data_IF_235109766148
#
_entry.id   IF_235109766148
#
_cell.length_a   1.000
_cell.length_b   1.000
_cell.length_c   1.000
_cell.angle_alpha   90.00
_cell.angle_beta   90.00
_cell.angle_gamma   90.00
#
_symmetry.space_group_name_H-M   'P 1'
#
loop_
_entity.id
_entity.type
_entity.pdbx_description
1 polymer ?
#
# COMPACT_ATOMS: atom_id res chain seq x y z
N UNK A 1 18.52 -14.73 -17.81
CA UNK A 1 18.03 -13.64 -18.47
C UNK A 1 17.38 -12.77 -17.52
N UNK A 2 17.08 -11.35 -17.67
CA UNK A 2 16.75 -10.33 -16.76
C UNK A 2 14.97 -10.51 -16.65
N UNK A 3 14.79 -10.94 -15.15
CA UNK A 3 13.58 -10.89 -14.64
C UNK A 3 12.60 -10.15 -15.52
N UNK A 4 11.47 -10.65 -15.95
CA UNK A 4 10.22 -9.41 -17.18
C UNK A 4 9.14 -9.12 -15.11
N UNK A 5 8.87 -7.89 -15.27
CA UNK A 5 8.14 -7.42 -14.13
C UNK A 5 6.81 -6.93 -14.69
N UNK A 6 5.99 -7.00 -15.03
CA UNK A 6 4.30 -6.52 -15.09
C UNK A 6 4.19 -5.55 -13.53
N UNK A 7 3.93 -4.04 -14.02
CA UNK A 7 3.50 -3.53 -12.81
C UNK A 7 2.58 -3.26 -13.31
N UNK A 8 1.02 -3.16 -12.40
CA UNK A 8 -0.37 -2.96 -12.45
C UNK A 8 -0.76 -1.86 -11.94
N UNK A 9 -1.39 -0.52 -12.47
CA UNK A 9 -1.55 0.54 -12.03
C UNK A 9 -0.29 1.79 -11.97
N UNK A 10 -0.97 2.64 -12.68
CA UNK A 10 0.04 3.87 -12.27
C UNK A 10 -0.43 4.69 -11.90
N UNK A 11 -0.62 4.61 -10.07
CA UNK A 11 -1.09 5.98 -9.65
C UNK A 11 0.08 5.93 -8.70
N UNK A 12 -0.01 6.48 -7.39
CA UNK A 12 1.19 7.04 -6.68
C UNK A 12 2.26 5.96 -5.95
N UNK A 13 1.50 4.61 -5.74
CA UNK A 13 2.70 3.80 -5.21
C UNK A 13 2.99 3.03 -6.56
N UNK A 14 2.23 2.49 -7.67
CA UNK A 14 2.41 1.54 -8.30
C UNK A 14 3.24 2.93 -9.53
N UNK A 15 3.07 3.88 -9.78
CA UNK A 15 3.58 4.75 -10.44
C UNK A 15 5.69 4.79 -9.84
N UNK A 16 4.97 5.01 -8.78
CA UNK A 16 6.92 4.97 -7.75
C UNK A 16 7.68 3.64 -8.02
N UNK A 17 6.79 2.84 -7.14
CA UNK A 17 7.89 1.39 -7.72
C UNK A 17 8.16 0.52 -9.18
N UNK A 18 7.29 1.04 -10.18
CA UNK A 18 8.09 0.99 -11.63
C UNK A 18 8.73 1.82 -11.96
N UNK A 19 9.20 3.08 -11.70
CA UNK A 19 10.04 4.16 -12.09
C UNK A 19 11.24 3.82 -11.23
N UNK A 20 11.44 2.89 -10.14
CA UNK A 20 12.22 2.40 -9.35
C UNK A 20 13.08 1.06 -9.69
N UNK A 21 11.83 -0.11 -9.72
CA UNK A 21 12.51 -1.34 -10.44
C UNK A 21 13.08 -0.92 -11.68
N UNK A 22 12.53 -0.41 -12.68
CA UNK A 22 12.78 0.25 -14.08
C UNK A 22 14.34 0.53 -14.04
N UNK A 23 14.75 1.17 -13.09
CA UNK A 23 16.23 1.75 -12.94
C UNK A 23 17.08 0.87 -12.90
N UNK A 24 16.89 -0.21 -12.10
CA UNK A 24 17.27 -1.22 -11.94
C UNK A 24 17.95 -2.26 -13.11
N UNK A 25 18.95 -2.54 -13.77
CA UNK A 25 19.77 -2.79 -14.81
C UNK A 25 19.28 -4.05 -14.88
N UNK A 26 19.39 -5.32 -14.06
CA UNK A 26 18.56 -6.43 -13.99
C UNK A 26 17.78 -7.29 -14.32
N UNK A 27 16.52 -5.70 -14.49
CA UNK A 27 15.30 -6.23 -14.22
C UNK A 27 14.84 -5.79 -15.50
N UNK A 28 13.63 -6.34 -16.20
CA UNK A 28 12.61 -5.61 -17.57
C UNK A 28 11.37 -5.45 -16.56
N UNK A 29 10.84 -4.12 -16.86
CA UNK A 29 9.66 -4.04 -16.20
C UNK A 29 8.83 -3.39 -16.83
N UNK A 30 7.53 -3.40 -17.34
CA UNK A 30 6.24 -3.21 -18.08
C UNK A 30 5.43 -2.37 -17.08
N UNK A 31 4.88 -1.18 -17.56
CA UNK A 31 3.71 -0.12 -16.53
C UNK A 31 2.57 -0.74 -17.36
N UNK A 32 1.36 -0.68 -17.05
CA UNK A 32 0.33 -1.00 -17.48
C UNK A 32 -0.72 -0.42 -16.53
N UNK A 33 -1.44 0.51 -16.96
CA UNK A 33 -2.74 1.51 -16.45
C UNK A 33 -4.07 0.92 -17.57
N UNK A 34 -5.21 0.73 -16.79
CA UNK A 34 -6.61 0.93 -17.65
C UNK A 34 -6.49 1.84 -18.44
N UNK A 35 -6.16 2.66 -18.61
CA UNK A 35 -6.29 3.37 -19.49
C UNK A 35 -5.27 3.37 -20.73
N UNK A 36 -4.43 2.72 -20.70
CA UNK A 36 -3.28 2.19 -21.75
C UNK A 36 -3.95 0.57 -22.44
N UNK A 37 -4.40 -0.39 -21.14
CA UNK A 37 -4.61 -1.72 -20.94
C UNK A 37 -5.31 -1.87 -19.94
N UNK A 38 -6.98 -2.48 -20.79
CA UNK A 38 -8.09 -3.08 -19.59
C UNK A 38 -7.29 -4.29 -19.22
N UNK A 39 -6.52 -4.31 -18.09
CA UNK A 39 -5.90 -5.52 -17.38
C UNK A 39 -7.25 -5.84 -16.45
N UNK A 40 -8.11 -5.30 -16.66
CA UNK A 40 -9.93 -5.71 -15.51
C UNK A 40 -9.83 -6.49 -16.40
N UNK A 41 -10.45 -6.95 -17.66
CA UNK A 41 -10.57 -7.96 -18.16
C UNK A 41 -9.87 -9.35 -18.53
N UNK A 42 -9.96 -10.32 -18.02
CA UNK A 42 -9.31 -11.16 -17.82
C UNK A 42 -8.77 -11.81 -19.30
N UNK A 43 -9.43 -11.87 -20.73
CA UNK A 43 -8.93 -11.92 -21.51
C UNK A 43 -7.97 -11.11 -22.24
N UNK A 44 -8.06 -10.06 -22.11
CA UNK A 44 -7.13 -9.13 -22.36
C UNK A 44 -5.64 -9.34 -21.49
N UNK A 45 -5.86 -9.58 -19.90
CA UNK A 45 -4.43 -10.05 -19.39
C UNK A 45 -4.03 -11.15 -19.80
N UNK A 46 -4.48 -12.30 -19.81
CA UNK A 46 -4.06 -13.69 -19.98
C UNK A 46 -3.43 -13.03 -21.24
N UNK A 47 -3.59 -12.49 -22.68
CA UNK A 47 -3.18 -12.26 -23.74
C UNK A 47 -1.87 -11.21 -23.37
N UNK A 48 -1.85 -9.81 -22.95
CA UNK A 48 -0.77 -9.17 -22.18
C UNK A 48 0.34 -10.62 -21.57
N UNK A 49 -0.19 -11.27 -20.76
CA UNK A 49 1.07 -11.91 -20.02
C UNK A 49 1.73 -13.31 -20.48
N UNK A 50 0.56 -13.93 -21.81
CA UNK A 50 1.12 -15.12 -22.69
C UNK A 50 2.16 -14.39 -23.67
N UNK A 51 1.86 -13.01 -24.30
CA UNK A 51 2.89 -12.86 -25.06
C UNK A 51 4.07 -12.18 -25.14
N UNK A 52 3.97 -11.33 -24.04
CA UNK A 52 5.57 -11.00 -23.30
C UNK A 52 6.00 -11.81 -21.57
N UNK A 53 5.72 -13.02 -21.57
CA UNK A 53 6.36 -13.85 -20.73
C UNK A 53 6.63 -13.32 -19.22
N UNK A 54 5.96 -12.53 -18.24
CA UNK A 54 6.11 -12.07 -17.27
C UNK A 54 6.87 -13.28 -16.23
N UNK A 55 7.61 -12.95 -15.36
CA UNK A 55 8.17 -13.79 -14.86
C UNK A 55 6.73 -13.35 -13.20
N UNK A 56 6.89 -12.04 -13.27
CA UNK A 56 6.74 -11.28 -11.63
C UNK A 56 4.91 -10.49 -12.19
N UNK A 57 3.60 -9.98 -11.43
CA UNK A 57 2.96 -9.18 -11.81
C UNK A 57 3.15 -8.56 -10.42
N UNK A 58 3.62 -7.46 -10.14
CA UNK A 58 3.12 -6.40 -9.31
C UNK A 58 1.66 -5.37 -9.43
N UNK A 59 0.41 -6.08 -8.52
CA UNK A 59 -0.43 -5.42 -8.45
C UNK A 59 -0.64 -4.10 -7.59
N UNK A 60 0.10 -3.44 -8.34
CA UNK A 60 -0.63 -1.75 -7.22
C UNK A 60 -1.81 -0.72 -8.24
N UNK A 61 -2.53 -2.06 -8.34
CA UNK A 61 -3.98 -1.38 -8.70
C UNK A 61 -4.76 -1.49 -7.51
N UNK A 62 -5.87 -0.19 -7.76
CA UNK A 62 -7.03 -0.58 -6.68
C UNK A 62 -8.21 0.40 -6.29
N UNK A 63 -9.24 0.44 -5.62
CA UNK A 63 -9.74 1.82 -5.72
C UNK A 63 -9.84 2.37 -4.13
N UNK A 64 -9.35 3.24 -4.10
CA UNK A 64 -9.18 4.08 -2.35
C UNK A 64 -9.86 5.68 -2.14
N UNK A 65 -10.59 5.14 -3.45
CA UNK A 65 -12.16 6.83 -3.46
C UNK A 65 -10.85 8.16 -4.24
N UNK A 66 -11.52 8.98 -3.91
CA UNK A 66 -11.57 10.41 -4.27
C UNK A 66 -12.18 11.36 -3.48
N UNK A 67 -11.92 12.33 -2.56
CA UNK A 67 -10.12 12.99 -2.47
C UNK A 67 -9.48 11.74 -1.28
N UNK A 68 -10.26 10.65 -0.43
CA UNK A 68 -10.10 10.05 0.48
C UNK A 68 -10.94 8.52 0.62
N UNK A 69 -10.55 7.97 1.32
CA UNK A 69 -11.20 6.79 1.66
C UNK A 69 -13.01 6.67 1.77
N UNK A 70 -13.83 7.76 1.68
CA UNK A 70 -14.94 8.25 2.35
C UNK A 70 -15.89 8.34 1.03
N UNK A 71 -15.18 8.13 -0.15
CA UNK A 71 -15.51 8.28 -1.50
C UNK A 71 -16.15 6.57 -1.34
N UNK A 72 -15.35 5.64 -0.90
CA UNK A 72 -15.47 4.05 -1.19
C UNK A 72 -17.09 3.75 -0.46
N UNK A 73 -17.54 4.71 -0.03
CA UNK A 73 -18.75 4.55 0.96
C UNK A 73 -19.86 4.77 -0.22
N UNK A 74 -19.77 5.81 -1.29
CA UNK A 74 -20.75 5.86 -2.00
C UNK A 74 -20.68 5.69 -3.08
N UNK A 75 -19.55 4.92 -3.62
CA UNK A 75 -18.93 3.98 -5.09
C UNK A 75 -18.49 2.11 -4.42
N UNK A 76 -19.60 1.57 -3.62
CA UNK A 76 -19.21 0.35 -3.28
C UNK A 76 -18.87 -0.32 -4.09
N UNK A 77 -19.43 -0.36 -5.02
CA UNK A 77 -19.57 -1.02 -6.60
C UNK A 77 -17.75 -1.34 -7.60
N UNK A 78 -17.51 0.07 -7.61
CA UNK A 78 -15.88 0.18 -7.99
C UNK A 78 -15.25 -0.14 -6.90
N UNK A 79 -15.43 0.06 -6.00
CA UNK A 79 -14.56 -0.67 -4.62
C UNK A 79 -14.39 -1.95 -4.54
N UNK A 80 -15.68 -2.51 -4.57
CA UNK A 80 -15.77 -4.25 -4.69
C UNK A 80 -14.81 -4.56 -5.95
N UNK A 81 -15.10 -4.13 -7.18
CA UNK A 81 -14.96 -4.42 -8.29
C UNK A 81 -13.58 -4.89 -8.41
N UNK A 82 -12.58 -3.20 -8.16
CA UNK A 82 -11.49 -3.26 -8.00
C UNK A 82 -10.58 -3.59 -7.01
N UNK A 83 -11.19 -4.42 -5.97
CA UNK A 83 -10.32 -4.23 -4.83
C UNK A 83 -10.35 -5.92 -4.13
N UNK A 84 -11.37 -6.23 -4.80
CA UNK A 84 -11.56 -7.81 -4.96
C UNK A 84 -11.80 -8.85 -6.47
N UNK A 85 -12.84 -8.23 -6.87
CA UNK A 85 -12.89 -9.20 -7.89
C UNK A 85 -11.65 -9.22 -9.02
N UNK A 86 -10.84 -7.95 -9.18
CA UNK A 86 -10.07 -8.25 -10.23
C UNK A 86 -8.82 -8.79 -9.67
N UNK A 87 -8.09 -8.38 -8.68
CA UNK A 87 -6.77 -9.40 -7.97
C UNK A 87 -7.38 -10.68 -7.73
N UNK A 88 -8.42 -11.11 -7.52
CA UNK A 88 -9.12 -12.16 -7.04
C UNK A 88 -8.48 -13.11 -8.96
N UNK A 89 -8.71 -12.30 -10.07
CA UNK A 89 -8.77 -12.94 -11.16
C UNK A 89 -7.29 -12.91 -11.71
N UNK A 90 -7.11 -11.99 -11.18
CA UNK A 90 -5.20 -11.88 -11.27
C UNK A 90 -4.86 -13.58 -10.31
N UNK A 91 -5.21 -13.78 -9.40
CA UNK A 91 -4.48 -15.00 -8.93
C UNK A 91 -4.82 -16.19 -9.83
N UNK A 92 -6.13 -16.27 -10.56
CA UNK A 92 -6.15 -17.25 -11.31
C UNK A 92 -5.44 -17.34 -12.53
N UNK A 93 -5.39 -16.21 -13.13
CA UNK A 93 -4.87 -15.96 -14.34
C UNK A 93 -3.36 -16.10 -14.33
N UNK A 94 -2.64 -15.93 -13.02
CA UNK A 94 -0.95 -15.74 -12.78
C UNK A 94 -1.10 -17.48 -12.90
N UNK A 95 -1.71 -17.93 -12.02
CA UNK A 95 -1.61 -19.47 -11.23
C UNK A 95 -1.71 -20.24 -12.50
N UNK A 96 -2.29 -20.14 -13.81
CA UNK A 96 -2.48 -20.43 -14.76
C UNK A 96 -1.58 -20.80 -15.57
N UNK A 97 -0.85 -19.73 -16.05
CA UNK A 97 0.31 -18.87 -16.12
C UNK A 97 1.72 -18.96 -15.93
N UNK A 98 1.87 -19.69 -14.37
CA UNK A 98 2.98 -19.39 -13.71
C UNK A 98 3.82 -18.09 -13.64
N UNK A 99 2.64 -17.09 -13.15
CA UNK A 99 3.75 -15.87 -13.37
C UNK A 99 3.36 -15.83 -11.64
N UNK A 100 4.23 -14.77 -10.71
CA UNK A 100 3.99 -14.87 -9.72
C UNK A 100 3.28 -13.63 -9.29
N UNK A 101 2.08 -13.32 -8.61
CA UNK A 101 1.72 -11.98 -8.02
C UNK A 101 2.52 -11.58 -7.15
N UNK A 102 2.35 -10.31 -6.75
CA UNK A 102 2.35 -9.30 -5.48
C UNK A 102 1.71 -8.62 -5.00
N UNK A 103 0.92 -8.70 -4.40
CA UNK A 103 -0.29 -7.36 -4.21
C UNK A 103 0.25 -6.74 -3.14
N UNK A 104 0.29 -5.33 -3.81
CA UNK A 104 0.50 -4.54 -2.33
C UNK A 104 -1.21 -3.98 -2.10
N UNK A 105 -1.57 -3.97 -0.56
CA UNK A 105 -2.82 -3.92 0.15
C UNK A 105 -2.62 -3.03 0.95
N UNK A 106 -3.92 -3.57 1.93
CA UNK A 106 -4.23 -2.38 3.27
C UNK A 106 -3.90 -3.45 4.80
N UNK A 107 -3.18 -2.18 5.62
CA UNK A 107 -3.30 -3.21 7.03
C UNK A 107 -4.65 -2.22 7.58
N UNK A 108 -5.36 -2.02 6.55
CA UNK A 108 -6.37 -0.99 7.26
C UNK A 108 -7.61 -1.93 7.48
N UNK A 109 -7.34 -3.11 7.93
CA UNK A 109 -8.23 -4.28 8.35
C UNK A 109 -8.15 -4.25 9.53
N UNK A 110 -7.02 -3.47 10.27
CA UNK A 110 -7.09 -3.83 11.89
C UNK A 110 -7.36 -2.37 12.22
N UNK A 111 -7.62 -2.63 13.73
CA UNK A 111 -8.54 -1.16 14.75
C UNK A 111 -8.20 -1.21 16.24
N UNK A 112 -7.87 -0.52 16.66
CA UNK A 112 -7.14 -0.55 18.05
C UNK A 112 -5.94 -0.51 18.67
N UNK A 113 -5.09 -0.52 19.76
CA UNK A 113 -3.73 -0.58 20.34
C UNK A 113 -3.70 -1.13 21.10
N UNK A 114 -4.61 -2.77 21.57
CA UNK A 114 -4.21 -3.69 22.48
C UNK A 114 -3.01 -4.28 22.36
N UNK A 115 -2.81 -4.22 21.04
CA UNK A 115 -1.53 -4.66 20.66
C UNK A 115 -0.76 -4.16 19.30
N UNK A 116 0.65 -4.49 19.16
CA UNK A 116 0.78 -4.06 17.40
C UNK A 116 0.35 -5.72 16.50
N UNK A 117 -0.24 -5.43 15.92
CA UNK A 117 -1.04 -6.72 14.66
C UNK A 117 -0.19 -6.97 13.90
N UNK A 118 0.21 -8.76 14.25
CA UNK A 118 0.98 -9.14 13.01
C UNK A 118 0.06 -9.90 12.27
N UNK A 119 0.52 -10.78 11.11
CA UNK A 119 0.56 -11.18 10.14
C UNK A 119 -0.51 -12.45 10.28
N UNK A 120 -0.50 -13.58 11.89
CA UNK A 120 -0.84 -14.41 12.02
C UNK A 120 -2.35 -13.81 13.11
N UNK A 121 -2.74 -12.72 13.22
CA UNK A 121 -3.74 -11.86 13.85
C UNK A 121 -4.88 -11.96 12.67
N UNK A 122 -5.62 -12.46 13.20
CA UNK A 122 -7.55 -12.40 12.53
C UNK A 122 -7.84 -10.68 12.15
N UNK A 123 -7.75 -10.42 11.18
CA UNK A 123 -8.64 -8.86 11.33
C UNK A 123 -9.82 -8.90 11.61
N UNK A 124 -9.87 -7.82 12.18
CA UNK A 124 -10.77 -7.05 13.23
C UNK A 124 -11.52 -6.11 12.70
N UNK A 125 -11.54 -4.93 11.62
CA UNK A 125 -11.66 -4.03 11.07
C UNK A 125 -11.81 -4.45 9.47
N UNK A 126 -12.84 -5.06 9.31
CA UNK A 126 -13.26 -5.50 7.54
C UNK A 126 -14.54 -5.74 7.78
N UNK A 127 -14.56 -7.24 7.03
CA UNK A 127 -15.71 -8.31 6.64
C UNK A 127 -17.17 -8.27 7.72
N UNK A 128 -16.85 -8.14 8.99
CA UNK A 128 -17.58 -8.60 9.88
C UNK A 128 -17.42 -8.16 10.69
N UNK A 129 -17.15 -6.36 10.57
CA UNK A 129 -17.33 -5.30 11.86
C UNK A 129 -18.03 -4.15 10.73
N UNK A 130 -19.17 -3.93 11.63
CA UNK A 130 -20.15 -2.54 11.16
C UNK A 130 -19.67 -1.38 11.28
N UNK A 131 -18.66 -1.03 12.08
CA UNK A 131 -18.21 0.54 11.94
C UNK A 131 -16.96 0.49 10.74
N UNK A 132 -16.66 -0.87 10.48
CA UNK A 132 -15.55 -0.52 9.40
C UNK A 132 -15.79 0.06 8.25
N UNK A 133 -15.05 1.12 7.22
CA UNK A 133 -15.20 1.90 5.99
C UNK A 133 -15.09 0.46 5.32
N UNK A 134 -16.10 0.78 4.25
CA UNK A 134 -16.48 -0.46 3.37
C UNK A 134 -14.97 -0.78 1.94
N UNK A 135 -13.89 0.27 2.44
CA UNK A 135 -12.71 0.02 1.83
C UNK A 135 -12.33 -0.91 2.57
N UNK A 136 -12.16 -0.80 3.93
CA UNK A 136 -11.51 -1.67 4.61
C UNK A 136 -12.11 -3.39 4.89
N UNK A 137 -13.27 -3.04 4.44
CA UNK A 137 -13.83 -4.50 4.33
C UNK A 137 -13.91 -5.27 3.02
N UNK A 138 -13.41 -3.99 1.89
CA UNK A 138 -13.17 -4.90 0.58
C UNK A 138 -11.46 -5.68 0.22
N UNK A 139 -10.90 -5.10 0.97
CA UNK A 139 -9.20 -5.39 1.43
C UNK A 139 -9.06 -6.61 2.18
N UNK A 140 -10.16 -7.20 3.35
CA UNK A 140 -9.81 -7.73 4.17
C UNK A 140 -10.71 -8.76 2.87
N UNK A 141 -12.00 -8.60 2.36
CA UNK A 141 -12.33 -9.70 1.46
C UNK A 141 -11.88 -10.32 0.63
N UNK A 142 -11.20 -9.45 -0.07
CA UNK A 142 -10.10 -9.51 -1.25
C UNK A 142 -8.95 -10.90 -0.11
N UNK A 143 -8.45 -10.75 0.64
CA UNK A 143 -7.49 -11.13 1.27
C UNK A 143 -7.91 -13.04 1.86
N UNK A 144 -9.34 -12.79 2.45
CA UNK A 144 -9.72 -13.52 3.16
C UNK A 144 -10.05 -14.87 1.64
N UNK A 145 -10.22 -14.88 0.45
CA UNK A 145 -10.11 -15.78 -0.62
C UNK A 145 -9.20 -15.56 -1.62
N UNK A 146 -7.88 -15.20 -1.06
CA UNK A 146 -6.71 -15.00 -1.53
C UNK A 146 -6.25 -16.48 -1.27
N UNK A 147 -5.43 -17.02 -2.45
CA UNK A 147 -4.81 -18.44 -2.11
C UNK A 147 -3.82 -18.65 -2.88
N UNK A 148 -3.20 -17.43 -3.94
CA UNK A 148 -2.05 -17.19 -4.39
C UNK A 148 -1.38 -15.59 -4.51
N UNK A 149 0.04 -15.51 -4.11
CA UNK A 149 0.78 -14.85 -4.59
C UNK A 149 1.38 -14.03 -3.41
N UNK A 150 2.12 -13.14 -3.07
CA UNK A 150 2.48 -12.54 -1.85
C UNK A 150 2.06 -11.20 -1.87
N UNK A 151 1.33 -11.15 -0.41
CA UNK A 151 0.03 -10.33 -0.05
C UNK A 151 1.12 -8.69 0.95
N UNK A 152 1.00 -7.57 0.59
CA UNK A 152 2.34 -6.55 1.15
C UNK A 152 0.90 -6.09 1.55
N UNK A 153 0.71 -5.89 2.78
CA UNK A 153 -0.09 -4.86 3.85
C UNK A 153 0.85 -3.84 4.30
N UNK A 154 0.66 -2.00 3.38
CA UNK A 154 1.12 -1.42 3.53
C UNK A 154 -0.23 -0.32 3.98
N UNK A 155 0.51 0.85 4.87
CA UNK A 155 -0.16 2.00 5.88
C UNK A 155 0.02 3.09 5.30
N UNK A 156 -0.66 4.39 5.31
CA UNK A 156 -0.32 5.58 5.19
C UNK A 156 1.03 5.60 4.37
N UNK A 157 1.02 5.39 2.58
CA UNK A 157 2.12 5.30 2.03
C UNK A 157 2.87 7.13 2.00
N UNK A 158 4.08 6.96 2.03
CA UNK A 158 4.76 8.18 1.72
C UNK A 158 6.29 8.08 1.04
N UNK A 159 7.02 8.68 0.55
CA UNK A 159 8.06 9.50 0.05
C UNK A 159 8.70 10.56 -0.06
N UNK A 160 9.42 10.31 -0.78
CA UNK A 160 10.54 11.24 -1.37
C UNK A 160 10.45 12.61 -2.25
N UNK A 161 9.27 12.07 -3.21
CA UNK A 161 8.32 13.72 -3.49
C UNK A 161 7.32 13.51 -3.21
N UNK A 162 6.85 15.02 -3.63
CA UNK A 162 5.81 15.24 -3.89
C UNK A 162 4.22 15.12 -4.28
N UNK A 163 3.21 14.53 -3.86
CA UNK A 163 2.49 13.74 -5.17
C UNK A 163 0.92 13.66 -3.04
N UNK A 164 -0.02 13.91 -4.23
CA UNK A 164 -1.30 14.58 -3.34
C UNK A 164 -1.73 13.01 -2.59
N UNK A 165 -1.34 11.93 -2.68
CA UNK A 165 -1.74 10.56 -1.99
C UNK A 165 -0.59 10.62 -1.18
N UNK A 166 0.36 11.13 -0.95
CA UNK A 166 1.60 11.08 -0.22
C UNK A 166 1.16 11.55 1.19
N UNK A 167 1.33 11.01 2.31
CA UNK A 167 0.92 11.12 3.83
C UNK A 167 1.32 12.95 3.89
N UNK A 168 2.74 12.86 3.95
CA UNK A 168 3.21 13.92 3.94
C UNK A 168 3.00 15.24 3.39
N UNK A 169 2.44 15.01 2.01
CA UNK A 169 1.63 16.37 1.56
C UNK A 169 0.44 16.53 1.62
N UNK A 170 -0.08 15.11 2.27
CA UNK A 170 -1.74 15.27 3.08
C UNK A 170 -1.56 16.06 4.28
N UNK A 171 -0.96 15.90 4.87
CA UNK A 171 -0.95 16.81 6.42
C UNK A 171 -0.28 18.01 6.22
N UNK A 172 0.50 18.29 5.08
CA UNK A 172 1.11 19.43 4.89
C UNK A 172 -0.27 20.42 4.87
N UNK A 173 -1.42 19.98 4.01
CA UNK A 173 -2.44 20.59 3.02
C UNK A 173 -3.49 20.83 3.71
N UNK A 174 -3.59 19.67 5.34
CA UNK A 174 -4.89 19.53 5.88
C UNK A 174 -4.28 20.44 7.02
N UNK A 175 -6.08 21.59 7.35
CA UNK A 175 -6.25 22.33 8.24
C UNK A 175 -6.08 21.83 9.43
N UNK A 176 -7.34 20.81 9.49
CA UNK A 176 -7.22 20.24 10.98
C UNK A 176 -6.40 18.46 10.94
N UNK A 177 -5.95 18.88 12.23
CA UNK A 177 -5.44 17.50 12.08
C UNK A 177 -6.09 16.80 13.30
N UNK A 178 -6.11 15.05 13.39
CA UNK A 178 -6.34 15.01 14.73
C UNK A 178 -5.30 13.69 15.00
N UNK A 179 -4.64 13.82 16.33
CA UNK A 179 -3.63 12.86 16.86
C UNK A 179 -3.84 11.57 16.79
N UNK A 180 -3.29 10.69 15.98
CA UNK A 180 -3.46 9.01 16.41
C UNK A 180 -1.96 8.56 15.83
N UNK A 181 -1.70 7.51 16.79
CA UNK A 181 -0.46 6.64 16.03
C UNK A 181 -0.50 5.30 15.60
N UNK A 182 -0.06 5.73 14.07
CA UNK A 182 -0.44 4.84 12.93
C UNK A 182 0.54 4.46 12.37
N UNK A 183 1.21 2.92 11.93
CA UNK A 183 1.95 2.67 11.40
C UNK A 183 2.03 3.28 9.93
N UNK A 184 3.65 3.51 9.53
CA UNK A 184 3.49 4.17 8.20
C UNK A 184 4.61 3.39 7.11
N UNK A 185 4.22 3.67 5.87
CA UNK A 185 4.97 2.80 4.99
C UNK A 185 5.94 3.88 4.06
N UNK A 186 6.98 3.46 4.31
CA UNK A 186 7.94 4.51 3.33
C UNK A 186 8.42 3.60 2.10
N UNK A 187 8.07 4.27 0.81
CA UNK A 187 7.35 3.62 -0.72
C UNK A 187 8.99 3.17 -1.24
N UNK A 188 10.57 3.96 -1.01
CA UNK A 188 11.08 3.21 -1.61
C UNK A 188 11.71 2.28 -0.99
N UNK A 189 11.90 1.69 0.39
CA UNK A 189 12.02 0.83 1.16
C UNK A 189 11.41 -0.80 0.84
N UNK A 190 9.83 -0.38 0.18
CA UNK A 190 9.32 -1.13 -0.44
C UNK A 190 9.16 -1.61 -1.52
N UNK A 191 10.15 -0.54 -2.51
CA UNK A 191 10.87 -0.87 -3.25
C UNK A 191 11.50 -1.92 -3.64
N UNK A 192 12.65 -1.50 -2.64
CA UNK A 192 13.60 -2.76 -2.11
C UNK A 192 13.29 -4.07 -1.82
N UNK A 193 12.26 -3.92 -0.89
CA UNK A 193 12.02 -5.27 -0.61
C UNK A 193 10.68 -6.08 -2.14
N UNK A 194 10.22 -5.23 -2.61
CA UNK A 194 10.00 -6.07 -3.96
C UNK A 194 11.20 -6.76 -4.52
N UNK A 195 12.26 -5.93 -4.72
CA UNK A 195 13.36 -6.21 -5.35
C UNK A 195 14.07 -7.37 -4.67
N UNK A 196 14.01 -7.25 -3.54
CA UNK A 196 14.11 -8.66 -2.56
C UNK A 196 13.85 -10.11 -3.60
N UNK A 197 12.82 -9.86 -3.07
CA UNK A 197 11.27 -10.87 -3.94
C UNK A 197 11.76 -11.39 -5.27
N UNK A 198 11.99 -10.88 -6.04
CA UNK A 198 12.47 -11.10 -7.56
C UNK A 198 13.30 -12.07 -7.46
N UNK A 199 14.73 -10.96 -6.82
CA UNK A 199 15.93 -11.72 -6.98
C UNK A 199 16.53 -13.18 -6.24
N UNK A 200 15.28 -13.40 -4.95
CA UNK A 200 15.65 -14.37 -4.16
C UNK A 200 14.40 -15.12 -4.80
N UNK A 201 13.94 -15.17 -6.25
CA UNK A 201 12.80 -16.21 -6.68
C UNK A 201 11.70 -16.24 -5.80
N UNK A 202 11.43 -15.61 -5.00
CA UNK A 202 10.30 -16.01 -4.28
C UNK A 202 9.01 -16.22 -4.69
N UNK A 203 8.12 -17.29 -4.45
CA UNK A 203 7.15 -17.64 -4.83
C UNK A 203 6.31 -18.24 -4.01
N UNK A 204 4.80 -18.58 -4.42
CA UNK A 204 3.73 -19.15 -3.29
C UNK A 204 2.79 -17.98 -2.82
N UNK A 205 2.40 -18.57 -1.37
CA UNK A 205 1.55 -17.68 -0.93
C UNK A 205 2.13 -17.31 0.44
N UNK A 206 2.39 -15.89 0.47
CA UNK A 206 2.28 -15.15 2.07
C UNK A 206 1.91 -13.88 1.81
N UNK A 207 1.67 -13.85 3.10
CA UNK A 207 0.93 -12.05 3.85
C UNK A 207 2.21 -11.64 4.67
N UNK A 208 1.89 -10.73 4.34
CA UNK A 208 3.54 -9.51 5.20
C UNK A 208 2.59 -8.47 5.44
N UNK A 209 3.48 -7.84 6.53
CA UNK A 209 3.03 -6.32 6.96
C UNK A 209 4.36 -5.65 6.51
N UNK A 210 4.05 -4.50 5.98
CA UNK A 210 5.45 -3.44 5.35
C UNK A 210 4.93 -2.21 5.96
N UNK A 211 5.57 -1.96 7.08
CA UNK A 211 5.15 -1.06 7.89
C UNK A 211 7.08 -0.61 8.71
N UNK A 212 6.99 0.90 8.40
CA UNK A 212 8.15 1.36 9.50
C UNK A 212 8.27 1.30 10.96
N UNK A 213 9.11 0.35 12.17
CA UNK A 213 8.95 0.23 13.38
C UNK A 213 8.84 1.51 13.60
N UNK A 214 8.73 1.58 14.91
CA UNK A 214 8.59 2.89 16.20
C UNK A 214 7.71 3.79 15.24
N UNK A 215 6.22 3.89 15.40
CA UNK A 215 5.73 4.23 14.93
C UNK A 215 5.64 5.50 15.64
N UNK A 216 5.38 6.91 14.81
CA UNK A 216 4.85 7.95 15.50
C UNK A 216 3.93 8.64 15.47
N UNK A 217 3.25 9.28 16.84
CA UNK A 217 1.90 10.08 16.77
C UNK A 217 1.80 10.98 15.34
N UNK A 218 0.87 11.30 14.95
CA UNK A 218 0.38 12.77 14.19
C UNK A 218 1.37 13.79 14.32
N UNK A 219 1.60 14.24 15.86
CA UNK A 219 1.82 15.39 16.46
C UNK A 219 3.62 15.27 15.84
N UNK A 220 3.97 14.16 16.64
CA UNK A 220 5.70 14.12 16.15
C UNK A 220 6.10 14.14 14.64
N UNK A 221 5.65 13.48 14.03
CA UNK A 221 5.46 13.91 12.52
C UNK A 221 5.34 15.35 12.15
N UNK A 222 4.31 16.20 12.79
CA UNK A 222 4.41 17.12 12.32
C UNK A 222 5.33 18.02 12.96
N UNK A 223 6.15 18.10 13.78
CA UNK A 223 6.95 18.82 14.75
C UNK A 223 9.02 18.33 13.50
N UNK A 224 8.69 16.84 12.78
CA UNK A 224 9.40 16.78 12.19
C UNK A 224 9.66 17.35 10.78
N UNK A 225 8.46 17.72 10.25
CA UNK A 225 7.86 18.62 9.00
C UNK A 225 8.01 20.49 9.34
N UNK A 226 8.20 20.52 10.83
CA UNK A 226 8.31 22.33 10.84
C UNK A 226 9.85 21.98 10.91
N UNK A 227 10.56 21.07 11.49
CA UNK A 227 12.19 21.23 11.44
C UNK A 227 12.68 21.31 9.67
N UNK A 228 12.15 20.29 9.14
CA UNK A 228 12.40 20.59 7.74
C UNK A 228 11.59 21.58 6.86
N UNK A 229 11.10 22.52 7.62
CA UNK A 229 10.66 24.04 6.70
C UNK A 229 9.41 23.70 6.14
N UNK A 230 8.73 22.36 6.09
CA UNK A 230 7.60 22.21 5.49
C UNK A 230 5.79 22.30 6.25
N UNK A 231 5.94 23.94 7.05
CA UNK A 231 4.94 23.87 7.82
C UNK A 231 3.59 24.40 7.01
N UNK A 232 2.36 24.57 7.61
CA UNK A 232 1.59 24.93 7.50
C UNK A 232 0.86 25.58 8.81
N UNK A 233 1.08 27.27 8.78
CA UNK A 233 0.39 28.20 9.33
C UNK A 233 -1.12 28.13 10.02
N UNK A 234 -2.07 27.40 8.86
CA UNK A 234 -3.71 26.77 9.65
C UNK A 234 -3.88 25.74 9.99
N UNK A 235 -2.33 24.91 10.44
CA UNK A 235 -2.44 23.75 11.38
C UNK A 235 -3.19 23.36 12.71
N UNK A 236 -4.57 22.97 13.14
CA UNK A 236 -5.37 23.20 14.07
C UNK A 236 -5.56 22.03 14.26
N UNK A 237 -5.69 21.28 15.90
CA UNK A 237 -5.64 19.94 16.71
C UNK A 237 -6.87 20.19 16.54
N UNK A 238 -7.66 18.89 16.53
CA UNK A 238 -9.57 18.53 16.45
C UNK A 238 -9.67 16.80 17.13
N UNK A 239 -10.60 16.87 18.08
CA UNK A 239 -10.71 15.66 17.92
C UNK A 239 -11.34 14.91 17.08
N UNK A 240 -11.08 13.15 16.71
CA UNK A 240 -11.35 12.80 15.56
C UNK A 240 -13.34 13.12 15.38
N UNK A 241 -13.59 12.79 16.53
CA UNK A 241 -15.51 12.81 16.58
C UNK A 241 -15.61 14.04 16.15
N UNK A 242 -15.55 15.62 16.00
CA UNK A 242 -15.83 16.57 15.70
C UNK A 242 -15.74 16.38 13.94
N UNK A 243 -14.90 15.49 13.12
CA UNK A 243 -14.68 15.44 11.89
C UNK A 243 -16.00 14.39 11.65
N UNK A 244 -16.72 15.13 10.81
CA UNK A 244 -17.90 14.30 10.07
C UNK A 244 -17.11 13.61 8.78
N UNK A 245 -16.61 12.56 9.39
CA UNK A 245 -16.34 11.07 8.19
C UNK A 245 -17.61 10.29 8.01
N UNK A 246 -17.95 10.12 6.39
CA UNK A 246 -18.68 9.41 5.87
C UNK A 246 -18.25 7.48 6.08
N UNK A 247 -16.71 7.57 6.45
CA UNK A 247 -16.44 6.06 6.83
C UNK A 247 -15.59 6.24 8.12
N UNK A 248 -16.04 4.98 8.66
CA UNK A 248 -15.00 4.65 9.87
C UNK A 248 -13.33 4.58 9.58
N UNK A 249 -12.24 5.19 10.47
CA UNK A 249 -10.97 5.06 10.62
C UNK A 249 -10.32 3.88 11.34
N UNK A 250 -9.20 3.12 10.74
CA UNK A 250 -8.61 2.37 10.92
C UNK A 250 -7.36 3.46 11.86
N UNK A 251 -7.58 2.98 13.10
CA UNK A 251 -6.13 3.67 13.55
C UNK A 251 -5.17 2.17 14.31
N UNK A 252 -4.47 1.66 13.91
CA UNK A 252 -3.80 0.30 14.92
C UNK A 252 -1.71 0.64 14.10
N UNK A 253 -1.05 -0.08 14.90
CA UNK A 253 -0.05 -0.57 14.89
C UNK A 253 0.35 -1.73 13.97
N UNK A 254 0.80 -2.49 13.06
CA UNK A 254 1.60 -3.54 12.53
C UNK A 254 3.03 -3.99 13.19
N UNK A 255 2.94 -5.11 13.53
CA UNK A 255 3.96 -5.95 13.67
C UNK A 255 4.69 -6.34 12.25
N UNK A 256 6.22 -6.09 11.71
CA UNK A 256 6.46 -6.29 11.21
C UNK A 256 8.03 -6.94 11.42
N UNK A 257 7.54 -8.01 12.62
CA UNK A 257 9.10 -8.89 12.77
C UNK A 257 9.15 -9.81 11.87
N UNK A 258 8.24 -10.23 11.20
CA UNK A 258 8.04 -11.61 10.44
C UNK A 258 9.43 -10.94 8.74
N UNK A 259 9.39 -9.98 8.89
CA UNK A 259 9.95 -9.12 7.66
C UNK A 259 11.72 -9.23 7.84
N UNK A 260 11.93 -9.34 9.31
CA UNK A 260 13.38 -9.77 10.25
C UNK A 260 13.44 -11.08 9.49
N UNK A 261 12.85 -11.99 10.43
CA UNK A 261 13.13 -12.99 10.89
C UNK A 261 12.42 -14.01 9.44
N UNK A 262 11.73 -13.81 8.49
CA UNK A 262 11.57 -14.81 7.17
C UNK A 262 12.00 -14.69 6.28
N UNK A 263 12.62 -12.67 5.62
CA UNK A 263 12.99 -12.33 4.75
C UNK A 263 14.13 -11.93 4.81
N UNK A 264 14.72 -11.91 6.16
CA UNK A 264 16.42 -11.00 6.37
C UNK A 264 16.08 -9.41 6.42
N UNK A 265 14.84 -8.58 5.93
CA UNK A 265 14.89 -7.61 5.57
C UNK A 265 14.28 -7.16 6.90
N UNK A 266 15.75 -5.60 6.93
CA UNK A 266 15.26 -4.52 7.97
C UNK A 266 15.34 -3.09 7.46
N UNK A 267 14.18 -2.79 7.86
CA UNK A 267 13.65 -1.47 7.88
C UNK A 267 14.33 -0.40 8.89
N UNK A 268 14.68 0.90 8.09
CA UNK A 268 14.85 1.84 9.32
C UNK A 268 13.37 2.09 10.08
N UNK A 269 13.87 2.96 11.26
CA UNK A 269 12.85 3.41 11.70
C UNK A 269 11.97 4.39 10.98
N UNK A 270 10.15 4.67 11.63
CA UNK A 270 9.43 5.59 10.86
C UNK A 270 10.30 6.94 10.84
N UNK A 271 10.95 7.41 11.92
CA UNK A 271 11.93 8.76 12.17
C UNK A 271 12.68 9.09 11.06
N UNK A 272 13.45 7.84 11.00
CA UNK A 272 14.81 7.86 10.22
C UNK A 272 13.86 7.76 8.61
N UNK A 273 13.55 7.16 7.94
CA UNK A 273 12.95 7.22 6.79
C UNK A 273 11.71 8.62 6.77
N UNK A 274 11.37 9.23 7.78
CA UNK A 274 10.56 10.09 7.52
C UNK A 274 11.59 11.41 7.86
N UNK A 275 12.59 11.69 7.77
CA UNK A 275 14.11 12.25 7.95
C UNK A 275 14.13 12.63 6.26
N UNK A 276 14.40 11.39 5.88
CA UNK A 276 15.17 10.59 4.57
C UNK A 276 14.35 11.68 3.53
N UNK A 277 12.65 11.37 3.90
CA UNK A 277 11.77 11.69 3.12
C UNK A 277 11.78 13.33 2.71
N UNK A 278 11.58 14.06 4.16
CA UNK A 278 11.32 15.52 4.38
C UNK A 278 12.85 16.05 3.92
N UNK A 279 14.12 15.47 4.11
CA UNK A 279 15.37 16.04 3.29
C UNK A 279 15.14 16.41 1.88
N UNK A 280 14.60 15.50 0.78
CA UNK A 280 13.75 15.15 -0.70
C UNK A 280 13.54 16.12 -0.97
N UNK A 281 11.95 16.14 -0.52
CA UNK A 281 11.05 17.00 -0.44
C UNK A 281 11.28 18.88 -0.58
N UNK A 282 12.48 19.22 0.62
CA UNK A 282 12.66 20.72 0.86
C UNK A 282 14.36 21.12 0.60
N UNK A 283 14.82 19.72 -0.19
CA UNK A 283 16.30 20.20 -1.45
C UNK A 283 15.77 20.63 -2.51
#
# INVERSE_FOLDING_TARGET
>A
MKKKVLVLGNGYVGGYVFAQLNANRGLSCTLESKSTTDYTDEWTLRELLKEEQFDYLVNAQGYTGRPNVDAAESDKEACWKYNVQVPVMFNTVCRELHVQPIHITSGCIFSGYDKAWSESDEPNYGVFNSASSFYSTSKHAFESVSDNGITIRIRMPFCDTLHDRNYLTKIHKYDNLFSAVNSKTYIPELVDFIELLIEEERTGHDVVHFTNPEPLETAGVVELMREAGLENENWSWIDIEKLNLAAGRSNCILDTTKLKEEYGFTLSTETEALKKALKAITA
#
